data_IF_828244793554
#
_entry.id   IF_828244793554
#
_cell.length_a   1.000
_cell.length_b   1.000
_cell.length_c   1.000
_cell.angle_alpha   90.00
_cell.angle_beta   90.00
_cell.angle_gamma   90.00
#
_symmetry.space_group_name_H-M   'P 1'
#
loop_
_entity.id
_entity.type
_entity.pdbx_description
1 polymer ?
#
# COMPACT_ATOMS: atom_id res chain seq x y z
N UNK A 1 8.92 6.65 14.69
CA UNK A 1 8.28 7.15 12.95
C UNK A 1 6.95 6.44 13.22
N UNK A 2 6.01 6.54 12.25
CA UNK A 2 4.87 5.84 12.17
C UNK A 2 5.38 4.71 10.61
N UNK A 3 4.81 3.01 11.16
CA UNK A 3 5.91 2.12 10.49
C UNK A 3 4.92 1.84 9.30
N UNK A 4 5.91 2.44 8.04
CA UNK A 4 5.25 2.00 6.90
C UNK A 4 4.99 0.39 6.32
N UNK A 5 5.17 -0.24 6.78
CA UNK A 5 4.96 -1.52 6.69
C UNK A 5 3.58 -1.92 7.00
N UNK A 6 3.40 -1.41 8.35
CA UNK A 6 1.56 -1.56 8.97
C UNK A 6 0.83 -0.59 8.06
N UNK A 7 1.22 0.70 7.77
CA UNK A 7 0.38 1.33 6.87
C UNK A 7 -0.28 0.87 5.65
N UNK A 8 0.80 -0.01 4.48
CA UNK A 8 0.82 -0.64 3.22
C UNK A 8 -0.07 -1.30 3.80
N UNK A 9 -0.15 -2.15 4.96
CA UNK A 9 -1.18 -3.37 5.29
C UNK A 9 -2.63 -3.27 5.52
N UNK A 10 -2.72 -1.86 5.88
CA UNK A 10 -4.34 -1.03 6.32
C UNK A 10 -4.38 -0.48 4.43
N UNK A 11 -4.00 -0.28 3.84
CA UNK A 11 -4.47 0.33 3.13
C UNK A 11 -4.66 -0.93 2.11
N UNK A 12 -3.88 -1.82 2.30
CA UNK A 12 -4.14 -2.75 0.75
C UNK A 12 -5.37 -3.74 1.47
N UNK A 13 -5.91 -4.13 2.98
CA UNK A 13 -6.81 -4.54 3.65
C UNK A 13 -7.78 -3.52 3.10
N UNK A 14 -8.16 -2.16 3.54
CA UNK A 14 -9.34 -1.06 2.95
C UNK A 14 -9.36 -1.52 1.34
N UNK A 15 -8.52 -1.63 0.63
CA UNK A 15 -8.76 -1.89 -0.81
C UNK A 15 -9.30 -3.20 -1.02
N UNK A 16 -9.10 -4.30 -0.09
CA UNK A 16 -9.48 -5.82 -0.29
C UNK A 16 -11.11 -5.32 0.20
N UNK A 17 -11.34 -5.17 0.82
CA UNK A 17 -12.29 -4.50 1.33
C UNK A 17 -13.43 -4.21 0.52
N UNK A 18 -13.19 -2.90 -0.01
CA UNK A 18 -13.66 -2.00 -0.96
C UNK A 18 -13.96 -2.76 -2.39
N UNK A 19 -12.96 -2.97 -2.99
CA UNK A 19 -13.68 -3.85 -3.76
C UNK A 19 -13.96 -5.31 -4.17
N UNK A 20 -14.46 -6.14 -2.65
CA UNK A 20 -14.72 -7.12 -2.18
C UNK A 20 -16.60 -6.34 -2.13
N UNK A 21 -16.68 -5.45 -1.89
CA UNK A 21 -17.86 -4.24 -1.83
C UNK A 21 -18.66 -4.14 -2.91
N UNK A 22 -17.70 -4.24 -3.67
CA UNK A 22 -18.21 -4.02 -5.46
C UNK A 22 -18.13 -5.28 -6.15
N UNK A 23 -18.19 -6.01 -5.61
CA UNK A 23 -18.01 -7.28 -6.47
C UNK A 23 -17.04 -7.55 -7.21
N UNK A 24 -15.75 -6.67 -7.00
CA UNK A 24 -14.64 -6.82 -7.85
C UNK A 24 -13.23 -7.84 -7.18
N UNK A 25 -12.56 -8.23 -7.73
CA UNK A 25 -11.16 -8.96 -7.30
C UNK A 25 -9.96 -7.67 -6.57
N UNK A 26 -9.79 -8.05 -5.65
CA UNK A 26 -9.02 -6.95 -5.02
C UNK A 26 -7.20 -7.00 -5.93
N UNK A 27 -7.46 -8.06 -6.77
CA UNK A 27 -5.93 -7.58 -7.49
C UNK A 27 -6.43 -6.62 -8.62
N UNK A 28 -7.44 -6.14 -9.11
CA UNK A 28 -7.87 -5.52 -10.31
C UNK A 28 -7.63 -4.20 -9.50
N UNK A 29 -7.15 -4.06 -8.69
CA UNK A 29 -6.78 -2.11 -8.34
C UNK A 29 -5.28 -2.61 -7.66
N UNK A 30 -4.70 -1.46 -8.58
CA UNK A 30 -3.56 -1.78 -7.83
C UNK A 30 -3.12 -0.32 -7.24
N UNK A 31 -2.19 -0.37 -6.27
CA UNK A 31 -1.88 0.49 -5.05
C UNK A 31 -0.33 1.01 -5.33
N UNK A 32 -0.75 2.30 -5.81
CA UNK A 32 -0.01 2.86 -6.15
C UNK A 32 0.60 4.16 -4.97
N UNK A 33 2.26 3.58 -4.20
CA UNK A 33 2.77 4.43 -3.32
C UNK A 33 3.46 5.96 -3.81
N UNK A 34 2.72 7.09 -3.58
CA UNK A 34 3.08 8.12 -4.15
C UNK A 34 4.42 8.69 -2.97
N UNK A 35 5.26 8.52 -3.22
CA UNK A 35 6.82 9.36 -2.47
C UNK A 35 7.45 10.50 -2.69
N UNK A 36 6.29 11.33 -3.06
CA UNK A 36 7.16 12.58 -3.65
C UNK A 36 7.47 13.55 -2.10
N UNK A 37 7.93 14.09 -2.19
CA UNK A 37 8.42 14.68 -0.83
C UNK A 37 8.42 13.62 0.38
N UNK A 38 9.06 12.55 0.53
CA UNK A 38 9.35 11.67 1.17
C UNK A 38 11.12 11.05 1.33
N UNK A 39 11.24 11.06 2.55
CA UNK A 39 12.78 10.53 2.68
C UNK A 39 13.27 9.24 2.44
N UNK A 40 14.52 9.05 1.46
CA UNK A 40 14.98 7.81 0.98
C UNK A 40 14.81 6.32 1.98
N UNK A 41 14.52 6.86 3.29
CA UNK A 41 14.43 5.44 4.37
C UNK A 41 12.78 4.82 4.54
N UNK A 42 12.01 5.98 3.81
CA UNK A 42 10.93 6.08 3.82
C UNK A 42 10.15 4.51 2.51
N UNK A 43 11.38 5.18 1.69
CA UNK A 43 11.10 4.61 0.59
C UNK A 43 11.71 2.74 0.66
N UNK A 44 12.51 3.08 1.19
CA UNK A 44 13.70 1.61 1.60
C UNK A 44 12.34 1.06 2.41
N UNK A 45 12.05 0.98 3.62
CA UNK A 45 10.50 0.48 4.25
C UNK A 45 9.76 0.43 3.33
N UNK A 46 9.21 1.17 2.71
CA UNK A 46 8.23 0.39 1.60
C UNK A 46 8.58 -0.87 0.86
N UNK A 47 9.73 -0.39 0.28
CA UNK A 47 10.07 -1.40 -0.79
C UNK A 47 10.43 -2.51 0.22
N UNK A 48 10.99 -2.58 1.28
CA UNK A 48 11.09 -3.63 2.60
C UNK A 48 9.92 -4.75 2.69
N UNK A 49 8.63 -3.70 3.20
CA UNK A 49 7.29 -4.08 3.20
C UNK A 49 6.82 -4.92 1.80
N UNK A 50 7.36 -5.03 0.67
CA UNK A 50 7.07 -5.41 -0.90
C UNK A 50 6.44 -4.64 -1.36
N UNK A 51 6.32 -2.98 -1.33
CA UNK A 51 5.87 -2.60 -2.22
C UNK A 51 6.37 -2.42 -3.46
N UNK A 52 6.16 -2.72 -4.66
CA UNK A 52 7.08 -2.74 -6.03
C UNK A 52 6.51 -2.04 -7.34
N UNK A 53 5.25 -0.72 -6.98
CA UNK A 53 4.72 0.16 -8.02
C UNK A 53 4.47 1.33 -7.05
#
# INVERSE_FOLDING_TARGET
MPDVARRLDEVRARIARAARACGRRPEEVTLLAVSKGQPPEALAAAHAAGQRR
#
